data_IF_443435336938
#
_entry.id   IF_443435336938
#
_cell.length_a   1.000
_cell.length_b   1.000
_cell.length_c   1.000
_cell.angle_alpha   90.00
_cell.angle_beta   90.00
_cell.angle_gamma   90.00
#
_symmetry.space_group_name_H-M   'P 1'
#
loop_
_entity.id
_entity.type
_entity.pdbx_description
1 polymer ?
#
# COMPACT_ATOMS: atom_id res chain seq x y z
N UNK A 1 -16.54 17.46 -17.82
CA UNK A 1 -16.53 18.64 -18.38
C UNK A 1 -15.91 19.93 -17.46
N UNK A 2 -15.90 19.73 -16.13
CA UNK A 2 -14.78 21.12 -15.30
C UNK A 2 -13.49 20.74 -15.80
N UNK A 3 -12.92 19.68 -15.67
CA UNK A 3 -11.43 19.37 -15.64
C UNK A 3 -10.58 19.52 -17.11
N UNK A 4 -11.64 19.11 -17.79
CA UNK A 4 -11.19 19.68 -19.65
C UNK A 4 -11.03 21.01 -20.02
N UNK A 5 -11.88 22.45 -19.22
CA UNK A 5 -12.10 23.49 -19.21
C UNK A 5 -10.46 24.13 -18.71
N UNK A 6 -10.51 23.24 -17.13
CA UNK A 6 -9.57 23.91 -16.60
C UNK A 6 -8.04 23.90 -17.45
N UNK A 7 -7.95 22.17 -17.46
CA UNK A 7 -6.75 21.97 -18.36
C UNK A 7 -6.68 22.99 -19.44
N UNK A 8 -7.35 23.37 -20.47
CA UNK A 8 -7.35 24.14 -21.76
C UNK A 8 -7.28 25.44 -21.26
N UNK A 9 -7.95 25.79 -20.20
CA UNK A 9 -7.46 27.36 -19.95
C UNK A 9 -5.65 27.45 -19.12
N UNK A 10 -5.28 26.33 -18.50
CA UNK A 10 -3.98 27.05 -18.08
C UNK A 10 -3.44 26.73 -19.63
N UNK A 11 -3.03 25.80 -20.15
CA UNK A 11 -2.58 25.53 -21.64
C UNK A 11 -2.54 27.24 -22.60
N UNK A 12 -3.83 27.75 -22.69
CA UNK A 12 -3.81 29.16 -23.58
C UNK A 12 -2.52 29.85 -22.63
N UNK A 13 -1.95 29.68 -21.53
CA UNK A 13 -0.89 30.73 -21.22
C UNK A 13 0.55 30.55 -21.95
N UNK A 14 0.71 29.28 -22.33
CA UNK A 14 1.49 29.04 -23.54
C UNK A 14 0.82 28.92 -25.00
N UNK A 15 -0.08 28.28 -25.69
CA UNK A 15 -0.42 28.65 -26.97
C UNK A 15 -1.87 29.75 -27.48
N UNK A 16 -2.05 30.07 -28.40
CA UNK A 16 -2.93 30.76 -29.06
C UNK A 16 -3.81 30.19 -29.22
N UNK A 17 -5.08 30.49 -28.76
CA UNK A 17 -6.43 29.85 -28.54
C UNK A 17 -6.68 28.78 -30.29
N UNK A 18 -6.23 29.78 -31.60
CA UNK A 18 -6.18 29.22 -32.82
C UNK A 18 -5.37 27.78 -32.65
N UNK A 19 -3.67 27.60 -32.39
CA UNK A 19 -2.80 26.98 -32.59
C UNK A 19 -3.77 25.67 -31.06
N UNK A 20 -4.27 25.69 -29.97
CA UNK A 20 -5.23 24.92 -28.77
C UNK A 20 -6.69 23.70 -29.80
N UNK A 21 -7.16 24.75 -30.78
CA UNK A 21 -8.44 24.94 -31.45
C UNK A 21 -8.38 23.73 -32.54
N UNK A 22 -7.00 23.85 -33.28
CA UNK A 22 -6.37 23.12 -34.51
C UNK A 22 -6.00 21.91 -33.78
N UNK A 23 -4.90 22.11 -32.60
CA UNK A 23 -4.43 20.52 -31.86
C UNK A 23 -5.83 19.93 -31.37
N UNK A 24 -6.42 20.02 -30.63
CA UNK A 24 -7.75 19.97 -30.19
C UNK A 24 -8.21 18.72 -31.77
N UNK A 25 -8.89 19.57 -32.49
CA UNK A 25 -9.59 19.20 -33.53
C UNK A 25 -8.67 17.68 -33.71
N UNK A 26 -7.43 17.91 -34.58
CA UNK A 26 -6.48 16.98 -35.02
C UNK A 26 -6.68 15.71 -33.99
N UNK A 27 -6.70 16.02 -32.59
CA UNK A 27 -6.57 14.91 -31.68
C UNK A 27 -8.07 13.99 -31.76
N UNK A 28 -9.12 14.78 -31.48
CA UNK A 28 -10.48 14.38 -31.66
C UNK A 28 -10.69 13.90 -33.05
N UNK A 29 -9.98 13.99 -34.04
CA UNK A 29 -10.40 12.75 -35.45
C UNK A 29 -9.09 12.05 -35.12
N UNK A 30 -8.15 11.52 -34.91
CA UNK A 30 -7.51 10.70 -34.57
C UNK A 30 -8.27 9.23 -33.65
N UNK A 31 -8.42 10.73 -32.60
CA UNK A 31 -9.97 9.27 -31.64
C UNK A 31 -10.42 8.33 -32.40
N UNK A 32 -11.36 9.18 -33.35
CA UNK A 32 -12.64 8.63 -34.05
C UNK A 32 -12.34 7.98 -34.71
N UNK A 33 -10.95 7.81 -35.52
CA UNK A 33 -10.56 6.93 -36.56
C UNK A 33 -9.82 5.67 -35.69
N UNK A 34 -10.22 5.46 -34.33
CA UNK A 34 -9.17 3.99 -33.47
C UNK A 34 -10.55 3.20 -32.87
N UNK A 35 -11.78 3.68 -33.78
CA UNK A 35 -12.90 2.89 -33.02
C UNK A 35 -13.33 3.19 -32.15
N UNK A 36 -14.82 2.51 -31.48
CA UNK A 36 -16.03 3.16 -31.14
C UNK A 36 -15.75 3.23 -29.38
N UNK A 37 -14.50 2.39 -29.27
CA UNK A 37 -14.78 1.83 -27.80
C UNK A 37 -14.05 2.86 -26.43
N UNK A 38 -14.30 4.16 -27.07
CA UNK A 38 -14.23 5.27 -25.92
C UNK A 38 -15.21 6.52 -25.98
N UNK A 39 -16.35 6.35 -25.66
CA UNK A 39 -17.59 7.31 -26.51
C UNK A 39 -17.76 8.12 -25.12
N UNK A 40 -16.98 7.90 -23.97
CA UNK A 40 -17.88 8.53 -22.51
C UNK A 40 -16.40 9.86 -22.35
N UNK A 41 -15.65 9.93 -22.54
CA UNK A 41 -14.23 10.54 -21.70
C UNK A 41 -13.41 11.40 -22.73
N UNK A 42 -13.92 11.34 -24.04
CA UNK A 42 -12.98 11.87 -25.38
C UNK A 42 -12.28 13.58 -25.13
N UNK A 43 -13.16 14.55 -24.58
CA UNK A 43 -12.57 15.88 -24.58
C UNK A 43 -11.32 15.57 -23.13
N UNK A 44 -11.91 15.11 -22.22
CA UNK A 44 -10.83 14.65 -20.68
C UNK A 44 -9.33 14.44 -21.35
N UNK A 45 -9.25 13.11 -21.96
CA UNK A 45 -8.31 12.61 -22.66
C UNK A 45 -7.29 13.36 -23.55
N UNK A 46 -8.31 14.46 -24.53
CA UNK A 46 -7.42 14.83 -25.50
C UNK A 46 -7.08 16.35 -24.71
N UNK A 47 -7.43 16.41 -23.73
CA UNK A 47 -6.66 17.62 -22.85
C UNK A 47 -5.12 17.33 -22.34
N UNK A 48 -5.54 15.67 -21.56
CA UNK A 48 -4.06 15.25 -21.03
C UNK A 48 -3.31 15.07 -22.34
N UNK A 49 -3.80 14.80 -23.48
CA UNK A 49 -2.72 14.32 -24.42
C UNK A 49 -1.73 15.32 -24.95
N UNK A 50 -2.69 16.45 -25.35
CA UNK A 50 -1.91 17.95 -25.65
C UNK A 50 -0.96 18.08 -24.26
N UNK A 51 -1.51 18.41 -23.44
CA UNK A 51 -0.90 18.73 -22.56
C UNK A 51 0.90 18.13 -22.19
N UNK A 52 0.47 16.66 -22.02
CA UNK A 52 1.64 15.36 -22.33
C UNK A 52 2.86 15.77 -23.54
N UNK A 53 1.67 16.06 -24.65
CA UNK A 53 2.79 16.38 -26.19
C UNK A 53 3.84 17.96 -25.56
N UNK A 54 3.02 18.41 -24.72
CA UNK A 54 3.47 20.25 -24.82
C UNK A 54 4.92 19.45 -23.80
N UNK A 55 5.04 18.75 -22.68
CA UNK A 55 5.59 18.33 -21.73
C UNK A 55 6.68 17.33 -22.85
N UNK A 56 6.68 16.78 -23.55
CA UNK A 56 7.57 16.17 -24.21
C UNK A 56 8.46 16.74 -25.66
N UNK A 57 7.90 18.10 -25.63
CA UNK A 57 8.64 19.14 -27.04
C UNK A 57 9.06 20.03 -26.03
N UNK A 58 9.05 20.26 -24.42
CA UNK A 58 9.91 21.51 -23.73
C UNK A 58 11.49 21.00 -23.70
N UNK A 59 12.05 22.11 -22.95
CA UNK A 59 13.59 22.13 -22.85
C UNK A 59 13.76 21.06 -21.66
N UNK A 60 12.90 20.80 -20.66
CA UNK A 60 12.66 20.08 -19.62
C UNK A 60 11.92 18.96 -20.03
N UNK A 61 12.30 18.28 -20.78
CA UNK A 61 11.27 16.81 -21.47
C UNK A 61 11.66 15.99 -20.26
N UNK A 62 12.67 15.51 -19.28
CA UNK A 62 12.70 14.59 -18.61
C UNK A 62 12.00 14.90 -17.34
N UNK A 63 11.13 15.82 -17.25
CA UNK A 63 10.28 16.01 -16.09
C UNK A 63 9.07 14.79 -16.17
N UNK A 64 8.87 14.25 -17.58
CA UNK A 64 8.21 12.82 -18.20
C UNK A 64 8.21 12.13 -16.84
N UNK A 65 9.28 11.91 -16.43
CA UNK A 65 10.07 10.96 -15.43
C UNK A 65 9.49 10.45 -13.95
N UNK A 66 8.75 12.10 -13.92
CA UNK A 66 8.32 11.61 -12.60
C UNK A 66 6.93 11.02 -12.61
N UNK A 67 6.60 11.43 -14.00
CA UNK A 67 4.97 10.73 -14.29
C UNK A 67 4.80 9.46 -13.74
N UNK A 68 5.44 8.36 -14.36
CA UNK A 68 5.04 6.94 -13.17
C UNK A 68 4.88 7.01 -11.93
N UNK A 69 5.60 7.77 -11.36
CA UNK A 69 5.65 7.71 -9.89
C UNK A 69 4.40 8.25 -9.06
N UNK A 70 4.00 9.86 -10.23
CA UNK A 70 2.70 10.61 -9.58
C UNK A 70 1.73 9.74 -9.91
N UNK A 71 1.46 8.99 -10.92
CA UNK A 71 0.12 8.68 -11.32
C UNK A 71 -0.47 7.33 -11.04
N UNK A 72 0.93 6.52 -10.12
CA UNK A 72 0.80 5.53 -9.18
C UNK A 72 -0.09 6.07 -8.07
N UNK A 73 1.02 6.76 -7.09
CA UNK A 73 0.46 7.60 -5.58
C UNK A 73 -0.60 7.73 -5.32
N UNK A 74 -1.58 7.24 -4.71
CA UNK A 74 -2.62 7.88 -4.91
C UNK A 74 -2.94 8.91 -4.16
N UNK A 75 -2.43 9.10 -3.44
CA UNK A 75 -2.32 10.87 -2.08
C UNK A 75 -1.19 11.61 -2.62
N UNK A 76 -0.81 11.31 -3.97
CA UNK A 76 0.41 12.19 -4.67
C UNK A 76 1.52 11.96 -3.77
N UNK A 77 2.13 13.14 -3.83
CA UNK A 77 3.81 13.08 -3.12
C UNK A 77 3.38 14.43 -1.79
N UNK A 78 2.95 13.91 -0.40
CA UNK A 78 3.63 14.81 0.81
C UNK A 78 4.75 14.96 0.68
N UNK A 79 4.91 16.64 1.35
CA UNK A 79 6.35 16.85 1.62
C UNK A 79 6.88 16.98 0.16
N UNK A 80 6.77 17.28 -1.16
CA UNK A 80 7.15 16.69 -1.92
C UNK A 80 8.79 17.17 -1.99
N UNK A 81 9.22 18.46 -1.63
CA UNK A 81 10.45 18.78 -1.68
C UNK A 81 11.18 18.36 -1.31
N UNK A 82 11.33 17.58 -0.24
CA UNK A 82 11.80 16.49 0.97
C UNK A 82 11.82 14.62 0.30
N UNK A 83 10.27 14.57 -0.55
CA UNK A 83 9.95 13.39 -0.54
C UNK A 83 10.28 12.77 -2.19
N UNK A 84 10.38 13.79 -3.18
CA UNK A 84 10.19 13.29 -4.76
C UNK A 84 11.68 13.22 -4.80
N UNK A 85 12.63 14.42 -4.31
CA UNK A 85 14.45 13.22 -4.10
C UNK A 85 14.34 11.84 -3.64
N UNK A 86 13.93 11.49 -2.87
CA UNK A 86 13.86 10.00 -2.48
C UNK A 86 13.05 8.54 -3.66
N UNK A 87 12.45 9.70 -4.01
CA UNK A 87 11.36 8.41 -4.94
C UNK A 87 12.28 8.90 -6.45
N UNK A 88 13.05 9.65 -6.78
CA UNK A 88 13.12 9.99 -8.06
C UNK A 88 14.75 9.71 -7.98
N UNK A 89 15.39 8.78 -8.38
CA UNK A 89 17.06 8.57 -7.74
C UNK A 89 17.81 9.01 -9.52
N UNK A 90 17.11 9.91 -10.25
CA UNK A 90 17.81 10.10 -11.86
C UNK A 90 18.27 11.76 -11.10
N UNK A 91 19.87 10.90 -11.66
CA UNK A 91 20.87 12.20 -11.29
C UNK A 91 21.02 13.67 -12.29
N UNK A 92 19.96 13.39 -13.60
CA UNK A 92 19.97 14.43 -14.23
C UNK A 92 18.57 15.48 -14.37
N UNK A 93 18.28 15.27 -13.45
CA UNK A 93 16.86 15.96 -13.05
C UNK A 93 16.81 16.79 -12.13
N UNK A 94 16.72 18.18 -12.60
CA UNK A 94 16.32 19.39 -12.34
C UNK A 94 14.81 19.35 -11.52
N UNK A 95 14.99 18.68 -10.37
CA UNK A 95 13.48 18.50 -9.50
C UNK A 95 12.44 19.61 -9.65
N UNK A 96 13.14 20.42 -9.19
CA UNK A 96 11.93 21.89 -9.15
C UNK A 96 11.44 22.50 -10.06
N UNK A 97 12.47 22.50 -11.31
CA UNK A 97 12.15 22.94 -12.53
C UNK A 97 10.90 22.01 -13.11
N UNK A 98 11.36 20.15 -12.92
CA UNK A 98 10.54 19.88 -13.37
C UNK A 98 8.90 19.53 -13.35
N UNK A 99 8.72 20.27 -11.43
CA UNK A 99 7.42 20.09 -10.51
C UNK A 99 6.93 21.32 -11.40
N UNK A 100 7.63 22.36 -11.65
CA UNK A 100 6.97 24.10 -11.97
C UNK A 100 6.83 23.52 -13.70
N UNK A 101 7.22 22.68 -14.93
CA UNK A 101 7.06 22.39 -15.72
C UNK A 101 5.56 21.19 -15.83
N UNK A 102 5.44 20.39 -14.75
CA UNK A 102 4.17 19.63 -14.18
C UNK A 102 2.97 20.82 -13.94
N UNK A 103 3.27 21.75 -13.42
CA UNK A 103 2.48 22.01 -12.96
C UNK A 103 1.39 23.13 -14.07
N UNK A 104 2.62 24.01 -14.54
CA UNK A 104 2.11 24.28 -15.66
C UNK A 104 1.15 23.92 -16.44
N UNK A 105 1.53 21.92 -16.88
CA UNK A 105 0.76 21.23 -17.80
C UNK A 105 -0.84 21.28 -17.28
N UNK A 106 -0.89 21.89 -16.05
CA UNK A 106 -2.15 21.01 -15.63
C UNK A 106 -2.70 19.71 -15.65
N UNK A 107 -1.22 19.06 -15.46
CA UNK A 107 -1.72 17.67 -15.21
C UNK A 107 -1.69 17.25 -14.01
N UNK A 108 -1.12 18.41 -12.93
CA UNK A 108 -0.52 18.13 -11.69
C UNK A 108 -1.21 19.01 -10.65
N UNK A 109 -1.43 19.37 -9.30
CA UNK A 109 -1.62 20.93 -8.52
C UNK A 109 -0.81 20.27 -7.39
N UNK A 110 -1.02 21.41 -6.94
CA UNK A 110 -0.18 21.55 -5.40
C UNK A 110 -1.59 21.62 -4.21
N UNK A 111 -1.39 21.22 -3.41
CA UNK A 111 -2.12 21.74 -2.12
C UNK A 111 -1.55 20.82 -1.25
N UNK A 112 -1.89 22.27 -0.17
CA UNK A 112 -0.93 21.49 1.48
C UNK A 112 0.21 20.82 1.47
N UNK A 113 1.31 21.09 0.94
CA UNK A 113 2.66 20.78 0.48
C UNK A 113 2.41 19.35 -0.18
N UNK A 114 1.63 18.79 -0.89
CA UNK A 114 0.85 17.72 -1.22
C UNK A 114 1.17 18.08 -3.16
N UNK A 115 1.81 17.28 -3.47
CA UNK A 115 2.01 17.11 -5.61
C UNK A 115 0.34 15.97 -5.70
N UNK A 116 -0.27 16.66 -6.21
CA UNK A 116 -1.06 15.64 -6.72
C UNK A 116 -1.81 15.58 -7.95
N UNK A 117 -2.37 14.37 -8.07
CA UNK A 117 -2.73 14.05 -9.61
C UNK A 117 -4.18 13.75 -9.39
N UNK A 118 -4.98 14.52 -10.35
CA UNK A 118 -6.56 13.95 -10.35
C UNK A 118 -6.60 12.24 -11.02
N UNK A 119 -7.29 11.71 -10.04
CA UNK A 119 -8.10 10.09 -10.57
C UNK A 119 -8.09 9.91 -12.23
N UNK A 120 -8.76 10.60 -12.66
CA UNK A 120 -8.77 10.68 -14.01
C UNK A 120 -7.66 10.45 -15.25
N UNK A 121 -6.90 11.80 -14.47
CA UNK A 121 -5.42 12.16 -15.34
C UNK A 121 -4.59 10.91 -14.76
N UNK A 122 -4.76 10.68 -13.48
CA UNK A 122 -3.79 9.24 -13.16
C UNK A 122 -4.02 7.62 -13.73
N UNK A 123 -5.09 7.77 -14.17
CA UNK A 123 -5.66 6.47 -14.80
C UNK A 123 -4.81 7.01 -16.19
N UNK A 124 -5.26 7.96 -16.91
CA UNK A 124 -4.82 7.73 -18.26
C UNK A 124 -3.03 7.92 -18.42
N UNK A 125 -2.67 8.59 -17.54
CA UNK A 125 -0.96 8.78 -17.43
C UNK A 125 -0.50 6.99 -17.04
N UNK A 126 -1.28 6.73 -16.09
CA UNK A 126 -0.96 5.14 -15.87
C UNK A 126 -0.66 4.23 -16.89
N UNK A 127 -1.72 4.59 -18.01
CA UNK A 127 -1.64 3.82 -19.03
C UNK A 127 -0.08 3.91 -20.28
N UNK A 128 -0.08 5.32 -20.48
CA UNK A 128 0.94 5.76 -21.01
C UNK A 128 2.13 5.99 -20.64
N UNK A 129 2.56 5.81 -19.54
CA UNK A 129 3.67 5.77 -18.73
C UNK A 129 3.90 4.96 -17.53
N UNK A 130 3.93 3.76 -18.00
CA UNK A 130 3.78 2.92 -16.52
C UNK A 130 4.27 2.80 -15.92
N UNK A 131 4.29 2.56 -14.05
CA UNK A 131 5.32 2.48 -13.11
C UNK A 131 5.62 1.00 -13.49
N UNK A 132 7.03 1.11 -13.74
CA UNK A 132 8.59 0.28 -13.68
C UNK A 132 8.75 -0.42 -12.56
N UNK A 133 9.47 -1.72 -12.40
CA UNK A 133 9.81 -2.53 -11.34
C UNK A 133 11.13 -1.55 -10.50
N UNK A 134 11.99 -0.80 -11.17
CA UNK A 134 13.02 -0.06 -10.60
C UNK A 134 11.81 1.01 -9.73
N UNK A 135 11.18 2.00 -10.73
CA UNK A 135 10.12 2.81 -9.51
C UNK A 135 9.62 1.84 -8.35
N UNK A 136 8.93 0.78 -8.69
CA UNK A 136 8.01 0.49 -7.85
C UNK A 136 9.36 -0.04 -6.32
N UNK A 137 10.45 -1.00 -6.76
CA UNK A 137 11.40 -1.08 -5.50
C UNK A 137 11.86 0.23 -4.94
N UNK A 138 12.22 1.18 -5.15
CA UNK A 138 12.61 2.78 -4.80
C UNK A 138 11.53 3.22 -3.94
N UNK A 139 9.76 3.41 -4.44
CA UNK A 139 9.22 3.91 -3.48
C UNK A 139 8.64 2.58 -2.03
N UNK A 140 8.85 1.18 -2.67
CA UNK A 140 8.75 0.25 -1.50
C UNK A 140 10.26 0.75 -0.43
N UNK A 141 11.15 0.82 -1.00
CA UNK A 141 12.29 1.28 -0.01
C UNK A 141 11.84 2.48 0.96
N UNK A 142 11.56 3.36 0.37
CA UNK A 142 10.88 5.35 0.84
C UNK A 142 10.27 4.42 2.08
N UNK A 143 9.18 3.92 1.10
CA UNK A 143 7.70 3.30 2.92
C UNK A 143 8.20 2.45 3.43
N UNK A 144 8.98 1.74 2.79
CA UNK A 144 9.50 0.57 3.69
C UNK A 144 10.68 1.48 4.92
N UNK A 145 11.43 2.24 4.74
CA UNK A 145 11.91 3.15 5.68
C UNK A 145 11.46 4.29 6.54
N UNK A 146 10.19 4.82 6.00
CA UNK A 146 9.29 5.82 6.58
C UNK A 146 8.49 5.10 7.60
N UNK A 147 8.17 3.69 7.30
CA UNK A 147 7.72 2.59 8.56
C UNK A 147 8.22 2.49 9.96
N UNK A 148 9.78 2.49 9.28
CA UNK A 148 10.71 2.10 10.22
C UNK A 148 11.03 3.15 11.42
N UNK A 149 11.18 3.94 10.85
CA UNK A 149 11.74 5.61 11.13
C UNK A 149 10.45 5.88 12.11
N UNK A 150 9.42 5.31 12.03
CA UNK A 150 8.29 6.00 12.80
C UNK A 150 7.70 4.83 12.91
N UNK A 151 7.99 4.22 14.79
CA UNK A 151 6.72 3.66 15.00
C UNK A 151 5.97 4.56 15.58
N UNK A 152 4.66 3.15 15.50
CA UNK A 152 3.01 3.88 15.60
C UNK A 152 2.79 3.83 17.35
N UNK A 153 2.79 5.46 17.04
CA UNK A 153 2.38 6.16 18.70
C UNK A 153 3.64 7.52 18.68
N UNK A 154 4.37 7.36 18.05
CA UNK A 154 5.42 8.63 17.30
C UNK A 154 5.01 9.19 16.05
N UNK A 155 4.50 10.22 15.95
CA UNK A 155 4.45 10.49 14.27
C UNK A 155 3.46 10.06 13.72
N UNK A 156 2.23 9.52 14.03
CA UNK A 156 1.21 8.44 13.45
C UNK A 156 1.02 9.39 12.39
N UNK A 157 0.69 10.84 12.66
CA UNK A 157 0.10 11.83 11.43
C UNK A 157 1.33 12.37 10.35
N UNK A 158 2.31 11.86 10.13
CA UNK A 158 3.37 11.45 9.27
C UNK A 158 2.68 10.10 8.19
N UNK A 159 2.73 9.02 9.00
CA UNK A 159 2.12 7.72 8.77
C UNK A 159 0.71 7.73 7.66
N UNK A 160 -0.21 8.60 8.28
CA UNK A 160 -1.37 8.94 7.94
C UNK A 160 -1.64 9.08 6.61
N UNK A 161 -0.85 10.41 6.81
CA UNK A 161 -0.79 11.16 5.51
C UNK A 161 -0.20 10.12 4.07
N UNK A 162 0.40 9.15 4.33
CA UNK A 162 1.30 8.53 3.62
C UNK A 162 0.40 7.14 3.43
N UNK A 163 -0.60 6.91 4.49
CA UNK A 163 -1.50 5.55 4.61
C UNK A 163 -1.99 5.03 2.93
N UNK A 164 -2.84 5.75 1.95
CA UNK A 164 -2.87 5.11 0.82
C UNK A 164 -1.77 4.57 0.29
N UNK A 165 -0.65 5.27 -0.08
CA UNK A 165 0.53 5.25 -0.41
C UNK A 165 1.41 4.21 -0.19
N UNK A 166 1.31 3.61 1.07
CA UNK A 166 1.74 2.51 1.67
C UNK A 166 1.09 1.47 1.45
N UNK A 167 -0.10 1.34 1.77
CA UNK A 167 -1.03 -0.02 1.25
C UNK A 167 -1.15 -0.08 -0.38
N UNK A 168 -0.73 0.92 -1.16
CA UNK A 168 -1.10 0.51 -2.73
C UNK A 168 0.53 -0.22 -2.96
N UNK A 169 1.70 0.74 -2.39
CA UNK A 169 2.77 0.29 -2.70
C UNK A 169 3.58 -1.40 -2.46
N UNK A 170 3.45 -0.82 -1.25
CA UNK A 170 3.53 -2.22 -0.14
C UNK A 170 2.73 -3.62 -0.91
N UNK A 171 1.30 -3.28 -1.10
CA UNK A 171 0.82 -4.49 -1.05
C UNK A 171 0.91 -4.48 -2.41
N UNK A 172 1.03 -4.15 -3.32
CA UNK A 172 1.91 -4.31 -5.09
C UNK A 172 2.97 -5.12 -4.81
N UNK A 173 3.79 -4.79 -4.24
CA UNK A 173 4.94 -5.81 -3.77
C UNK A 173 4.99 -6.65 -3.26
N UNK A 174 3.77 -6.90 -1.98
CA UNK A 174 3.89 -8.12 -1.50
C UNK A 174 2.80 -9.47 -2.48
N UNK A 175 2.26 -8.82 -3.44
CA UNK A 175 1.25 -9.51 -4.23
C UNK A 175 2.59 -9.89 -5.34
N UNK A 176 3.34 -8.91 -6.10
CA UNK A 176 4.44 -9.63 -6.79
C UNK A 176 5.92 -10.36 -6.55
N UNK A 177 5.89 -10.00 -5.63
CA UNK A 177 7.53 -10.46 -5.00
C UNK A 177 7.68 -10.88 -3.76
N UNK A 178 8.23 -12.57 -3.98
CA UNK A 178 8.27 -12.72 -2.38
C UNK A 178 9.51 -12.75 -1.52
N UNK A 179 9.67 -11.39 -1.66
CA UNK A 179 11.00 -10.70 -0.83
C UNK A 179 10.39 -10.51 0.66
N UNK A 180 11.00 -11.40 1.50
CA UNK A 180 11.51 -11.65 2.65
C UNK A 180 11.67 -10.15 3.49
N UNK A 181 12.62 -9.48 3.01
CA UNK A 181 12.64 -7.87 3.19
C UNK A 181 11.34 -7.24 3.78
N UNK A 182 10.19 -7.18 3.06
CA UNK A 182 9.23 -6.29 2.88
C UNK A 182 7.97 -7.30 4.23
N UNK A 183 8.39 -8.50 3.82
CA UNK A 183 7.84 -9.15 4.87
C UNK A 183 8.01 -9.25 6.17
N UNK A 184 9.38 -8.96 6.66
CA UNK A 184 10.16 -8.63 7.81
C UNK A 184 9.55 -7.38 8.02
N UNK A 185 9.61 -6.74 7.11
CA UNK A 185 9.68 -5.31 7.64
C UNK A 185 7.95 -4.94 7.89
N UNK A 186 6.60 -5.82 7.19
CA UNK A 186 5.38 -5.68 8.00
C UNK A 186 5.82 -6.39 9.09
N UNK A 187 6.08 -7.34 9.46
CA UNK A 187 6.47 -8.06 10.88
C UNK A 187 6.37 -6.83 12.07
N UNK A 188 7.75 -6.12 12.01
CA UNK A 188 8.07 -4.80 12.27
C UNK A 188 7.02 -3.85 12.96
N UNK A 189 6.16 -3.49 11.37
CA UNK A 189 5.15 -2.66 11.33
C UNK A 189 3.97 -2.89 12.10
N UNK A 190 3.54 -3.90 12.27
CA UNK A 190 2.35 -4.41 12.83
C UNK A 190 2.46 -5.13 14.18
N UNK A 191 3.94 -5.15 14.63
CA UNK A 191 4.13 -5.37 16.20
C UNK A 191 3.91 -4.01 16.72
N UNK A 192 4.61 -3.00 16.64
CA UNK A 192 4.40 -1.76 17.26
C UNK A 192 3.47 -1.26 16.52
N UNK A 193 2.39 -1.44 15.17
CA UNK A 193 1.40 -0.71 14.87
C UNK A 193 0.04 -1.22 15.20
N UNK A 194 -0.39 -1.51 16.17
CA UNK A 194 -0.92 -2.25 16.81
C UNK A 194 -2.82 -1.71 16.56
N UNK A 195 -2.43 -0.62 16.49
CA UNK A 195 -3.46 0.36 16.18
C UNK A 195 -3.80 0.50 14.97
N UNK A 196 -2.91 0.57 13.44
CA UNK A 196 -3.07 0.88 12.32
C UNK A 196 -3.70 0.01 11.32
N UNK A 197 -4.83 0.55 11.03
CA UNK A 197 -5.75 -0.05 9.49
C UNK A 197 -5.26 -0.19 8.01
N UNK A 198 -3.47 0.31 8.65
CA UNK A 198 -2.67 -0.03 7.19
C UNK A 198 -2.02 -1.45 7.34
N UNK A 199 -1.52 -1.72 8.58
CA UNK A 199 -1.23 -2.87 8.54
C UNK A 199 -2.29 -4.09 8.58
N UNK A 200 -3.56 -4.23 9.20
CA UNK A 200 -4.20 -4.86 8.84
C UNK A 200 -4.50 -5.32 7.71
N UNK A 201 -4.60 -4.29 6.38
CA UNK A 201 -4.23 -4.36 4.98
C UNK A 201 -3.39 -4.88 4.38
N UNK A 202 -2.43 -4.82 4.90
CA UNK A 202 -1.23 -4.82 4.52
C UNK A 202 -1.14 -7.08 4.71
N UNK A 203 -1.37 -7.23 5.59
CA UNK A 203 -1.72 -8.60 6.46
C UNK A 203 -2.74 -8.90 5.30
N UNK A 204 -3.64 -8.62 4.85
CA UNK A 204 -4.56 -9.19 4.62
C UNK A 204 -4.05 -9.65 2.71
N UNK A 205 -3.42 -8.51 2.29
CA UNK A 205 -3.09 -8.70 0.90
C UNK A 205 -1.53 -9.57 1.11
N UNK A 206 -1.11 -10.12 2.56
CA UNK A 206 0.26 -11.26 2.32
C UNK A 206 -0.02 -12.41 2.52
N UNK A 207 -1.47 -12.66 3.10
CA UNK A 207 -2.66 -14.16 2.86
C UNK A 207 -3.11 -14.17 1.70
N UNK A 208 -3.64 -13.48 0.80
CA UNK A 208 -3.75 -13.65 -0.36
C UNK A 208 -2.56 -14.62 -0.99
N UNK A 209 -1.43 -14.56 -0.87
CA UNK A 209 -0.20 -14.63 -1.45
C UNK A 209 0.36 -16.37 -0.70
N UNK A 210 0.86 -16.84 -1.86
CA UNK A 210 1.65 -18.33 -1.51
C UNK A 210 3.33 -17.88 -0.81
N UNK A 211 3.61 -18.72 -0.01
CA UNK A 211 4.91 -18.09 0.60
C UNK A 211 5.74 -19.71 0.76
N UNK A 212 7.28 -19.25 0.56
CA UNK A 212 7.79 -20.68 0.40
C UNK A 212 7.80 -21.92 1.26
N UNK A 213 7.63 -21.46 2.87
CA UNK A 213 7.38 -22.07 3.83
C UNK A 213 5.53 -21.65 4.38
N UNK A 214 4.73 -21.90 3.29
CA UNK A 214 3.81 -21.42 3.09
C UNK A 214 2.92 -21.89 4.33
N UNK A 215 2.78 -22.83 4.68
CA UNK A 215 2.08 -23.58 5.96
C UNK A 215 2.28 -22.57 6.99
N UNK A 216 3.59 -22.71 7.65
CA UNK A 216 3.97 -22.08 8.67
C UNK A 216 4.29 -20.11 9.03
N UNK A 217 4.27 -19.66 7.62
CA UNK A 217 4.03 -18.28 7.46
C UNK A 217 2.58 -18.22 7.29
N UNK A 218 1.56 -18.72 6.64
CA UNK A 218 0.21 -18.52 6.87
C UNK A 218 0.02 -18.45 8.41
N UNK A 219 0.11 -19.42 9.25
CA UNK A 219 -0.11 -19.13 10.40
C UNK A 219 0.62 -18.06 11.47
N UNK A 220 1.44 -17.20 10.89
CA UNK A 220 2.68 -16.48 11.35
C UNK A 220 1.26 -15.40 11.33
N UNK A 221 0.99 -15.29 10.49
CA UNK A 221 0.37 -13.55 9.52
C UNK A 221 -0.89 -13.86 10.36
N UNK A 222 -1.91 -14.86 10.00
CA UNK A 222 -2.95 -15.15 10.99
C UNK A 222 -2.68 -14.80 12.55
N UNK A 223 -1.83 -15.22 12.73
CA UNK A 223 -1.69 -14.59 14.68
C UNK A 223 -1.25 -13.19 14.45
N UNK A 224 -0.61 -12.53 13.14
CA UNK A 224 -0.39 -11.13 13.59
C UNK A 224 -1.98 -10.52 13.42
N UNK A 225 -2.57 -10.96 12.22
CA UNK A 225 -3.94 -10.42 12.31
C UNK A 225 -5.15 -10.39 13.17
N UNK A 226 -4.66 -11.90 13.72
CA UNK A 226 -6.11 -11.79 14.81
C UNK A 226 -5.19 -10.97 16.18
N UNK A 227 -4.15 -10.66 16.55
CA UNK A 227 -3.31 -9.87 17.58
C UNK A 227 -3.63 -8.34 16.85
N UNK A 228 -3.75 -8.01 15.81
CA UNK A 228 -3.92 -6.38 15.42
C UNK A 228 -5.66 -6.38 15.81
N UNK A 229 -6.24 -7.40 15.26
CA UNK A 229 -7.75 -7.08 15.56
C UNK A 229 -8.11 -7.42 16.88
N UNK A 230 -7.70 -8.14 18.06
CA UNK A 230 -7.71 -8.11 19.31
C UNK A 230 -7.74 -6.87 19.70
N UNK A 231 -6.39 -6.27 19.99
CA UNK A 231 -5.84 -4.96 20.22
C UNK A 231 -7.03 -3.86 19.84
N UNK A 232 -7.44 -3.77 18.48
CA UNK A 232 -8.97 -2.74 18.01
C UNK A 232 -9.75 -2.97 19.02
N UNK A 233 -10.07 -3.71 19.44
CA UNK A 233 -11.63 -4.32 19.77
C UNK A 233 -12.58 -5.24 19.32
N UNK A 234 -11.42 -5.54 17.87
CA UNK A 234 -12.99 -6.68 16.93
C UNK A 234 -12.50 -8.18 17.45
N UNK A 235 -13.11 -8.29 18.60
CA UNK A 235 -12.87 -9.60 19.56
C UNK A 235 -13.68 -10.68 18.61
N UNK A 236 -14.79 -10.48 18.11
CA UNK A 236 -15.14 -11.39 16.86
C UNK A 236 -13.75 -11.97 15.92
N UNK A 237 -13.58 -11.11 15.40
CA UNK A 237 -12.67 -11.23 13.75
C UNK A 237 -11.71 -12.08 14.55
N UNK A 238 -11.04 -11.48 15.77
CA UNK A 238 -9.44 -12.31 16.24
C UNK A 238 -10.06 -13.55 16.65
N UNK A 239 -11.39 -13.99 17.29
CA UNK A 239 -11.54 -15.51 17.38
C UNK A 239 -11.66 -16.08 16.14
N UNK A 240 -12.42 -15.05 14.74
CA UNK A 240 -12.77 -16.27 13.91
C UNK A 240 -11.33 -16.65 13.36
N UNK A 241 -10.53 -15.63 13.27
CA UNK A 241 -8.69 -16.02 12.55
C UNK A 241 -8.16 -17.10 13.98
N UNK A 242 -8.48 -17.53 14.76
CA UNK A 242 -7.95 -18.58 15.78
C UNK A 242 -8.87 -19.98 14.97
N UNK A 243 -10.05 -19.88 15.13
CA UNK A 243 -10.88 -21.08 14.37
C UNK A 243 -10.21 -21.19 13.40
N UNK A 244 -9.94 -20.51 12.41
CA UNK A 244 -9.18 -20.59 11.18
C UNK A 244 -7.94 -21.44 11.04
N UNK A 245 -7.10 -21.07 12.09
CA UNK A 245 -5.78 -21.81 12.50
C UNK A 245 -5.88 -23.10 12.59
N UNK A 246 -6.81 -23.34 14.02
CA UNK A 246 -7.09 -24.15 14.50
C UNK A 246 -7.79 -25.91 13.14
N UNK A 247 -8.74 -25.43 12.51
CA UNK A 247 -8.90 -26.35 11.48
C UNK A 247 -7.64 -26.10 10.44
N UNK A 248 -7.01 -25.51 10.28
CA UNK A 248 -5.94 -25.51 9.49
C UNK A 248 -5.00 -26.69 9.68
N UNK A 249 -4.54 -26.27 11.39
CA UNK A 249 -3.50 -27.61 11.63
C UNK A 249 -4.29 -28.62 12.14
N UNK A 250 -6.04 -28.62 11.71
CA UNK A 250 -6.46 -30.20 12.40
C UNK A 250 -6.00 -30.89 10.48
N UNK A 251 -6.30 -30.74 9.41
CA UNK A 251 -6.05 -30.87 8.34
C UNK A 251 -4.80 -31.17 7.73
N UNK A 252 -3.98 -30.66 8.12
CA UNK A 252 -2.86 -31.40 8.16
C UNK A 252 -2.06 -32.46 8.43
N UNK A 253 -2.29 -33.44 7.30
CA UNK A 253 -1.70 -34.70 7.39
C UNK A 253 -0.29 -35.07 7.15
N UNK A 254 0.58 -34.40 8.59
CA UNK A 254 2.08 -34.54 8.01
C UNK A 254 2.62 -35.09 9.11
N UNK A 255 3.58 -35.57 9.45
CA UNK A 255 3.95 -36.12 10.74
C UNK A 255 5.37 -35.30 10.90
N UNK A 256 5.49 -34.67 9.72
CA UNK A 256 7.23 -33.48 9.91
C UNK A 256 6.96 -32.13 10.57
N UNK A 257 5.74 -32.36 11.44
CA UNK A 257 6.13 -31.04 11.95
C UNK A 257 5.29 -31.03 13.52
N UNK A 258 4.71 -32.26 14.07
CA UNK A 258 4.56 -32.41 15.21
C UNK A 258 4.42 -31.58 16.44
N UNK A 259 5.84 -31.21 16.66
CA UNK A 259 5.69 -29.92 17.68
C UNK A 259 5.63 -28.60 17.46
N UNK A 260 5.89 -28.21 15.94
CA UNK A 260 5.27 -26.66 15.59
C UNK A 260 4.18 -26.72 15.85
N UNK A 261 3.28 -28.16 15.20
CA UNK A 261 1.33 -28.20 15.63
C UNK A 261 1.21 -28.03 16.75
N UNK A 262 1.75 -28.73 17.86
CA UNK A 262 1.60 -28.44 19.30
C UNK A 262 1.30 -27.30 20.03
N UNK A 263 2.83 -27.02 19.68
CA UNK A 263 3.38 -25.02 19.67
C UNK A 263 2.28 -24.43 19.82
N UNK A 264 1.27 -24.50 18.29
CA UNK A 264 0.41 -23.49 17.68
C UNK A 264 -0.62 -23.56 18.44
N UNK A 265 -1.52 -24.66 18.38
CA UNK A 265 -2.39 -25.28 19.14
C UNK A 265 -2.27 -24.52 20.46
N UNK A 266 -1.02 -24.84 21.63
CA UNK A 266 -0.94 -23.90 22.99
C UNK A 266 -1.01 -22.42 22.55
N UNK A 267 -0.47 -22.10 21.62
CA UNK A 267 -1.00 -20.36 21.31
C UNK A 267 -1.91 -20.22 20.78
N UNK A 268 -2.91 -20.77 20.21
CA UNK A 268 -4.37 -20.48 19.87
C UNK A 268 -4.88 -20.59 21.38
N UNK A 269 -4.84 -21.40 21.93
CA UNK A 269 -5.90 -21.02 23.30
C UNK A 269 -5.28 -19.97 24.42
N UNK A 270 -3.50 -19.75 24.50
CA UNK A 270 -3.66 -18.76 24.94
C UNK A 270 -4.40 -16.89 24.01
N UNK A 271 -3.95 -17.02 23.10
CA UNK A 271 -4.79 -15.84 22.09
C UNK A 271 -6.25 -15.82 22.60
N UNK A 272 -6.64 -16.69 22.77
CA UNK A 272 -8.59 -16.80 22.81
C UNK A 272 -8.47 -16.35 24.69
N UNK A 273 -7.54 -17.04 26.03
CA UNK A 273 -7.66 -16.65 26.96
C UNK A 273 -7.40 -15.06 27.04
N UNK A 274 -6.49 -14.00 25.92
CA UNK A 274 -6.04 -13.31 25.97
C UNK A 274 -7.43 -12.31 25.44
N UNK A 275 -8.13 -12.97 24.86
CA UNK A 275 -9.39 -11.63 24.37
C UNK A 275 -10.47 -12.17 25.04
N UNK A 276 -10.61 -13.47 25.48
CA UNK A 276 -11.62 -13.23 26.51
C UNK A 276 -11.39 -12.64 28.28
N UNK A 277 -9.97 -12.44 28.46
CA UNK A 277 -9.47 -11.53 29.67
C UNK A 277 -9.62 -9.80 29.41
N UNK A 278 -9.67 -9.55 27.88
CA UNK A 278 -10.05 -8.49 27.29
C UNK A 278 -11.35 -7.71 27.68
N UNK A 279 -12.21 -8.91 27.17
CA UNK A 279 -13.83 -8.98 27.28
C UNK A 279 -14.32 -9.53 28.76
N UNK A 280 -13.83 -9.14 29.91
CA UNK A 280 -13.76 -9.67 31.28
C UNK A 280 -14.11 -10.80 31.57
N UNK A 281 -14.15 -11.95 30.66
CA UNK A 281 -14.24 -13.31 30.91
C UNK A 281 -13.54 -14.13 31.76
N UNK A 282 -13.06 -13.53 33.13
CA UNK A 282 -11.64 -14.47 33.41
C UNK A 282 -11.79 -15.20 34.05
N UNK A 283 -13.08 -15.67 34.17
CA UNK A 283 -12.90 -17.67 34.79
C UNK A 283 -12.89 -18.42 32.87
N UNK A 284 -13.26 -17.91 32.22
CA UNK A 284 -12.77 -18.58 30.83
C UNK A 284 -11.44 -18.61 30.71
N UNK A 285 -11.33 -16.95 30.26
CA UNK A 285 -9.78 -16.75 29.94
C UNK A 285 -8.48 -17.66 31.17
N UNK A 286 -9.17 -17.33 32.49
CA UNK A 286 -8.12 -18.81 33.46
C UNK A 286 -8.09 -20.06 32.90
N UNK A 287 -9.12 -20.63 32.24
CA UNK A 287 -9.48 -22.10 32.16
C UNK A 287 -8.43 -22.55 31.06
N UNK A 288 -8.69 -21.28 29.80
CA UNK A 288 -8.07 -21.37 28.81
C UNK A 288 -6.04 -21.41 28.96
N UNK A 289 -5.90 -19.97 29.83
CA UNK A 289 -4.40 -20.33 29.95
C UNK A 289 -3.69 -21.18 30.70
N UNK A 290 -4.59 -22.17 32.07
CA UNK A 290 -4.33 -23.00 32.43
C UNK A 290 -4.37 -24.49 31.56
N UNK A 291 -5.44 -24.61 30.61
CA UNK A 291 -4.96 -25.69 29.61
C UNK A 291 -3.78 -25.35 28.59
N UNK A 292 -3.61 -24.12 28.16
CA UNK A 292 -2.33 -23.60 27.31
C UNK A 292 -1.04 -23.72 27.80
N UNK A 293 -0.82 -23.68 29.16
CA UNK A 293 0.28 -23.96 30.11
C UNK A 293 0.55 -25.18 30.18
N UNK A 294 -0.61 -26.10 30.41
CA UNK A 294 -0.14 -27.43 30.27
C UNK A 294 0.42 -28.15 28.97
N UNK A 295 0.02 -27.56 27.78
CA UNK A 295 0.56 -27.83 26.33
C UNK A 295 1.76 -27.18 25.67
N UNK A 296 2.33 -25.48 26.63
CA UNK A 296 3.46 -25.85 26.36
C UNK A 296 4.68 -26.48 26.90
N UNK A 297 4.35 -26.60 28.38
CA UNK A 297 4.82 -27.41 29.11
C UNK A 297 5.61 -29.03 28.78
N UNK A 298 4.49 -29.43 27.89
CA UNK A 298 4.45 -30.71 27.28
C UNK A 298 5.47 -30.62 26.02
N UNK A 299 5.53 -29.61 25.31
CA UNK A 299 6.35 -29.24 24.31
C UNK A 299 7.63 -28.81 24.78
N UNK A 300 8.06 -28.49 26.34
CA UNK A 300 9.01 -27.60 25.95
C UNK A 300 9.43 -26.45 26.15
N UNK A 301 8.04 -25.65 25.73
CA UNK A 301 8.21 -24.64 25.43
C UNK A 301 8.15 -22.89 26.47
N UNK A 302 9.00 -23.13 27.20
CA UNK A 302 9.41 -22.41 28.95
C UNK A 302 8.68 -20.96 28.38
N UNK A 303 9.08 -20.19 27.82
CA UNK A 303 8.47 -19.20 27.27
C UNK A 303 7.40 -18.66 27.15
N UNK A 304 6.06 -19.78 26.57
CA UNK A 304 5.04 -19.59 25.85
C UNK A 304 4.43 -19.99 27.42
N UNK A 305 4.86 -21.53 28.11
CA UNK A 305 4.11 -21.47 29.21
C UNK A 305 3.99 -20.43 30.68
N UNK A 306 5.78 -19.50 30.71
CA UNK A 306 5.66 -17.89 31.55
C UNK A 306 4.87 -17.43 30.90
N UNK A 307 4.22 -17.18 29.97
CA UNK A 307 3.23 -16.00 29.29
C UNK A 307 1.62 -16.72 29.48
N UNK A 308 1.64 -17.62 30.25
CA UNK A 308 -0.11 -18.14 30.16
C UNK A 308 -0.14 -17.76 32.11
N UNK A 309 1.11 -17.13 32.72
CA UNK A 309 0.68 -16.79 34.01
C UNK A 309 0.34 -15.77 34.03
#
# INVERSE_FOLDING_TARGET
MPLAILIIAQLKRHLSLNTLMRKWTEQKTRMLKAGPASSRHSSVSISIDISLQMLVRSPNRECIKILPILSFLPNGIPQWHETLAQLVVESDIDLEVSVISLLDSALIYQGNDCLKMLSPIREYVQIKYPTQESHLSQMGRYHMKLLRDHSPGQSQDVIEVHSSNITKVLGIILQNSAQREYLDGLYDFAEYGKFSSISLQLIDVALAQMWDKGFEEEIKLRFLKEKSLSWMGNHQRAKTEIEIIQLKLKDINIHEHEESKANNNAKCLQRLGDICGMQSEYSEAKLLFTEAQTQFEKVGHQLGAAQCI
#
